data_IF_408563581568
#
_entry.id   IF_408563581568
#
_cell.length_a   1.000
_cell.length_b   1.000
_cell.length_c   1.000
_cell.angle_alpha   90.00
_cell.angle_beta   90.00
_cell.angle_gamma   90.00
#
_symmetry.space_group_name_H-M   'P 1'
#
loop_
_entity.id
_entity.type
_entity.pdbx_description
1 polymer ?
#
# COMPACT_ATOMS: atom_id res chain seq x y z
N UNK A 1 -8.68 5.14 -17.24
CA UNK A 1 -9.16 4.23 -15.75
C UNK A 1 -9.24 3.22 -16.46
N UNK A 2 -8.72 1.70 -15.59
CA UNK A 2 -9.23 0.06 -16.25
C UNK A 2 -10.06 0.13 -15.98
N UNK A 3 -11.27 0.21 -17.45
CA UNK A 3 -12.67 0.08 -17.72
C UNK A 3 -11.94 -1.38 -18.54
N UNK A 4 -12.26 -2.50 -18.26
CA UNK A 4 -12.09 -3.53 -19.15
C UNK A 4 -13.50 -3.81 -19.20
N UNK A 5 -13.88 -4.13 -20.54
CA UNK A 5 -15.42 -4.61 -20.57
C UNK A 5 -16.05 -6.15 -19.58
N UNK A 6 -16.81 -6.27 -19.08
CA UNK A 6 -17.26 -7.70 -18.60
C UNK A 6 -17.19 -9.29 -19.62
N UNK A 7 -15.98 -9.62 -19.23
CA UNK A 7 -15.93 -10.44 -20.55
C UNK A 7 -14.92 -10.38 -21.15
N UNK A 8 -13.66 -9.86 -21.46
CA UNK A 8 -12.51 -9.82 -22.12
C UNK A 8 -10.97 -10.12 -20.68
N UNK A 9 -10.71 -11.47 -19.88
CA UNK A 9 -10.14 -12.14 -19.16
C UNK A 9 -8.66 -11.41 -19.80
N UNK A 10 -7.99 -10.02 -19.53
CA UNK A 10 -6.16 -9.68 -19.76
C UNK A 10 -5.62 -11.11 -19.82
N UNK A 11 -4.85 -11.50 -20.98
CA UNK A 11 -3.88 -12.11 -21.08
C UNK A 11 -3.08 -12.02 -19.91
N UNK A 12 -2.42 -12.88 -18.53
CA UNK A 12 -1.72 -12.81 -17.56
C UNK A 12 -0.23 -11.75 -17.95
N UNK A 13 0.30 -11.63 -19.22
CA UNK A 13 1.40 -10.97 -19.27
C UNK A 13 0.68 -9.25 -19.67
N UNK A 14 -0.48 -8.98 -20.17
CA UNK A 14 -0.91 -7.87 -20.30
C UNK A 14 -0.79 -6.74 -18.75
N UNK A 15 -1.44 -7.98 -18.03
CA UNK A 15 -1.57 -7.48 -16.31
C UNK A 15 -0.18 -7.04 -15.52
N UNK A 16 0.43 -7.58 -15.99
CA UNK A 16 1.84 -6.90 -15.65
C UNK A 16 2.58 -5.98 -16.48
N UNK A 17 1.95 -5.20 -17.05
CA UNK A 17 2.49 -4.40 -17.81
C UNK A 17 1.88 -2.70 -17.14
N UNK A 18 2.90 -2.30 -16.12
CA UNK A 18 2.90 -0.92 -15.81
C UNK A 18 2.34 0.26 -16.49
N UNK A 19 1.26 0.94 -17.28
CA UNK A 19 1.02 1.79 -17.89
C UNK A 19 1.45 3.23 -17.91
N UNK A 20 1.27 3.21 -16.18
CA UNK A 20 1.73 5.03 -15.68
C UNK A 20 2.06 4.30 -14.39
N UNK A 21 3.35 5.42 -13.50
CA UNK A 21 3.27 5.67 -12.13
C UNK A 21 2.26 5.21 -10.92
N UNK A 22 1.04 6.04 -11.51
CA UNK A 22 0.01 6.16 -10.77
C UNK A 22 -0.97 4.65 -10.94
N UNK A 23 -0.42 3.55 -11.99
CA UNK A 23 -1.07 2.50 -12.58
C UNK A 23 -1.84 1.51 -11.02
N UNK A 24 -2.79 1.41 -10.67
CA UNK A 24 -3.20 0.41 -9.50
C UNK A 24 -4.21 -0.53 -10.18
N UNK A 25 -4.07 -1.07 -11.47
CA UNK A 25 -4.94 -1.97 -12.10
C UNK A 25 -5.40 -3.64 -11.68
N UNK A 26 -3.97 -3.71 -10.47
CA UNK A 26 -3.78 -4.75 -10.09
C UNK A 26 -4.32 -4.80 -8.66
N UNK A 27 -4.71 -3.79 -8.09
CA UNK A 27 -5.37 -3.78 -6.52
C UNK A 27 -6.78 -3.34 -6.73
N UNK A 28 -7.31 -3.77 -5.73
CA UNK A 28 -8.91 -3.86 -5.49
C UNK A 28 -8.75 -2.45 -5.86
N UNK A 29 -10.25 -2.01 -6.25
CA UNK A 29 -10.60 -0.49 -6.37
C UNK A 29 -11.41 -0.13 -5.32
N UNK A 30 -11.64 -1.08 -4.26
CA UNK A 30 -11.92 -0.49 -2.86
C UNK A 30 -10.91 0.31 -1.95
N UNK A 31 -9.86 -0.22 -2.13
CA UNK A 31 -8.75 0.28 -1.30
C UNK A 31 -7.94 1.72 -2.27
N UNK A 32 -7.92 1.59 -3.43
CA UNK A 32 -7.06 2.89 -4.06
C UNK A 32 -8.06 3.80 -4.58
N UNK A 33 -9.52 3.78 -4.12
CA UNK A 33 -9.91 5.09 -3.97
C UNK A 33 -10.44 5.43 -2.69
N UNK A 34 -9.91 4.98 -1.54
CA UNK A 34 -9.97 5.53 -0.14
C UNK A 34 -8.87 6.63 -0.17
N UNK A 35 -9.59 7.59 1.00
CA UNK A 35 -8.70 8.83 1.06
C UNK A 35 -7.24 8.40 1.87
N UNK A 36 -6.23 8.66 1.35
CA UNK A 36 -4.70 8.44 1.69
C UNK A 36 -4.52 8.96 3.29
N UNK A 37 -5.43 8.42 4.57
CA UNK A 37 -5.09 9.29 5.37
C UNK A 37 -4.87 7.83 6.49
N UNK A 38 -4.57 8.55 7.73
CA UNK A 38 -4.44 7.34 8.98
C UNK A 38 -5.63 7.85 9.72
N UNK A 39 -6.22 6.56 10.17
CA UNK A 39 -7.44 6.48 10.72
C UNK A 39 -7.08 7.16 12.39
N UNK A 40 -8.24 7.86 12.67
CA UNK A 40 -8.09 8.79 13.29
C UNK A 40 -7.91 8.19 14.88
N UNK A 41 -6.59 8.15 16.10
CA UNK A 41 -6.51 7.38 16.90
C UNK A 41 -6.84 8.46 18.60
N UNK A 42 -7.74 7.48 19.26
CA UNK A 42 -7.38 8.17 20.68
C UNK A 42 -6.49 8.06 21.29
N UNK A 43 -6.13 9.23 21.76
CA UNK A 43 -4.71 9.31 22.45
C UNK A 43 -4.88 8.63 24.22
N UNK A 44 -5.58 8.22 24.54
CA UNK A 44 -6.14 7.51 26.12
C UNK A 44 -5.67 6.01 25.46
N UNK A 45 -6.30 5.62 24.48
CA UNK A 45 -5.86 4.12 24.27
C UNK A 45 -4.10 3.87 23.68
N UNK A 46 -3.55 5.24 22.60
CA UNK A 46 -2.42 4.60 22.83
C UNK A 46 -1.47 4.77 24.02
N UNK A 47 -1.65 5.62 25.07
CA UNK A 47 -1.05 5.76 26.23
C UNK A 47 -1.50 4.66 27.03
N UNK A 48 -1.89 3.92 26.89
CA UNK A 48 -2.40 2.40 27.19
C UNK A 48 -1.49 1.27 27.26
N UNK A 49 -1.33 1.83 25.79
CA UNK A 49 -0.13 0.52 25.42
C UNK A 49 1.10 0.16 26.25
N UNK A 50 1.60 -0.93 26.55
CA UNK A 50 3.16 -1.33 26.84
C UNK A 50 3.92 -1.22 25.99
N UNK A 51 4.47 0.30 25.54
CA UNK A 51 5.68 0.55 24.92
C UNK A 51 7.19 -0.69 24.66
N UNK A 52 7.06 -1.05 26.12
CA UNK A 52 8.28 -2.21 26.18
C UNK A 52 7.84 -3.31 24.65
N UNK A 53 6.83 -4.10 24.54
CA UNK A 53 6.58 -4.79 23.73
C UNK A 53 7.09 -4.48 22.30
N UNK A 54 7.74 -3.23 21.86
CA UNK A 54 8.07 -2.64 20.82
C UNK A 54 9.71 -2.27 20.59
N UNK A 55 10.49 -2.87 21.88
CA UNK A 55 11.34 -2.39 22.43
C UNK A 55 12.36 -3.88 20.69
N UNK A 56 13.22 -2.78 20.32
CA UNK A 56 14.00 -3.56 19.00
C UNK A 56 13.01 -3.64 17.98
N UNK A 57 12.24 -3.09 17.73
CA UNK A 57 11.32 -2.79 16.40
C UNK A 57 11.63 -2.02 15.20
N UNK A 58 12.56 -0.71 15.62
CA UNK A 58 13.36 -0.19 14.53
C UNK A 58 14.59 -1.26 13.79
N UNK A 59 13.65 -1.19 12.96
CA UNK A 59 14.54 -1.34 11.53
C UNK A 59 14.96 -0.75 10.47
N UNK A 60 15.91 -0.38 9.81
CA UNK A 60 16.21 0.06 8.73
C UNK A 60 17.37 -0.82 7.76
N UNK A 61 17.31 -0.89 6.18
CA UNK A 61 17.48 -1.92 5.86
C UNK A 61 18.79 -1.41 5.19
N UNK A 62 20.00 -1.55 5.47
CA UNK A 62 21.34 -1.37 5.14
C UNK A 62 21.86 -1.51 3.67
N UNK A 63 21.24 -2.19 3.21
CA UNK A 63 21.44 -2.66 2.13
C UNK A 63 21.02 -1.58 0.74
N UNK A 64 19.57 -0.63 1.40
CA UNK A 64 19.02 0.43 1.17
C UNK A 64 19.67 1.69 0.02
N UNK A 65 20.87 1.01 -1.11
CA UNK A 65 21.40 2.41 -1.49
C UNK A 65 20.68 3.34 -2.12
N UNK A 66 20.74 4.80 -1.81
CA UNK A 66 20.03 5.46 -3.17
C UNK A 66 20.75 6.34 -3.90
N UNK A 67 20.29 5.46 -4.71
CA UNK A 67 21.25 6.65 -5.93
C UNK A 67 20.20 7.76 -6.39
N UNK A 68 21.09 8.76 -6.15
CA UNK A 68 20.88 9.96 -6.15
C UNK A 68 21.26 10.95 -7.61
#
# INVERSE_FOLDING_TARGET
MCSQPLGLRRPAREMLRKKSKKDTCNFDKEFTKMAVEMTPTDKLFIMNLDQNEFLGFSYTNPEFIIQV
#
